data_IF_373725259037
#
_entry.id   IF_373725259037
#
_cell.length_a   1.000
_cell.length_b   1.000
_cell.length_c   1.000
_cell.angle_alpha   90.00
_cell.angle_beta   90.00
_cell.angle_gamma   90.00
#
_symmetry.space_group_name_H-M   'P 1'
#
loop_
_entity.id
_entity.type
_entity.pdbx_description
1 polymer ?
#
# COMPACT_ATOMS: atom_id res chain seq x y z
N UNK A 1 -19.89 -5.66 1.87
CA UNK A 1 -18.97 -5.55 2.62
C UNK A 1 -17.87 -5.46 2.03
N UNK A 2 -17.14 -3.93 2.56
CA UNK A 2 -15.70 -4.13 1.41
C UNK A 2 -14.90 -5.18 1.94
N UNK A 3 -14.01 -5.54 0.77
CA UNK A 3 -13.02 -7.05 1.25
C UNK A 3 -11.60 -6.12 1.13
N UNK A 4 -10.46 -6.23 2.17
CA UNK A 4 -9.21 -5.92 2.19
C UNK A 4 -8.30 -6.86 2.00
N UNK A 5 -7.61 -7.19 1.37
CA UNK A 5 -6.70 -8.36 0.90
C UNK A 5 -5.02 -7.98 1.70
N UNK A 6 -5.10 -8.45 2.68
CA UNK A 6 -3.85 -8.58 3.86
C UNK A 6 -2.66 -9.74 2.81
N UNK A 7 -1.75 -8.94 2.75
CA UNK A 7 -0.11 -9.63 1.86
C UNK A 7 0.10 -10.69 2.97
N UNK A 8 0.05 -11.54 3.94
CA UNK A 8 0.30 -12.11 4.40
C UNK A 8 0.15 -13.94 3.99
N UNK A 9 1.64 -14.27 3.86
CA UNK A 9 2.36 -16.01 3.30
C UNK A 9 2.82 -15.31 1.69
N UNK A 10 2.54 -13.54 1.32
CA UNK A 10 2.59 -13.27 -0.03
C UNK A 10 4.13 -12.89 -0.09
N UNK A 11 4.83 -12.84 0.66
CA UNK A 11 5.77 -12.27 0.50
C UNK A 11 6.90 -13.20 -0.48
N UNK A 12 7.01 -14.35 -0.26
CA UNK A 12 7.63 -15.52 -0.75
C UNK A 12 7.77 -15.56 -2.18
N UNK A 13 6.44 -15.42 -3.04
CA UNK A 13 6.26 -15.20 -4.43
C UNK A 13 6.99 -13.99 -4.87
N UNK A 14 7.65 -13.03 -4.05
CA UNK A 14 8.11 -11.82 -4.96
C UNK A 14 9.46 -11.52 -3.99
N UNK A 15 9.83 -12.56 -3.55
CA UNK A 15 11.35 -12.22 -2.74
C UNK A 15 12.36 -12.32 -3.59
N UNK A 16 11.97 -13.20 -5.48
CA UNK A 16 13.39 -13.22 -5.96
C UNK A 16 13.19 -12.50 -7.02
N UNK A 17 14.22 -12.05 -7.53
CA UNK A 17 14.35 -11.19 -9.20
C UNK A 17 13.27 -12.54 -10.19
N UNK A 18 14.36 -13.18 -10.26
CA UNK A 18 13.81 -14.22 -11.77
C UNK A 18 13.09 -15.35 -11.70
N UNK A 19 11.98 -15.58 -10.33
CA UNK A 19 11.29 -16.13 -9.98
C UNK A 19 10.19 -15.94 -9.02
N UNK A 20 8.32 -16.37 -9.11
CA UNK A 20 7.61 -16.05 -8.39
C UNK A 20 6.62 -15.32 -9.57
N UNK A 21 5.72 -14.59 -8.48
CA UNK A 21 5.01 -13.13 -9.93
C UNK A 21 5.28 -11.75 -9.29
N UNK A 22 5.32 -11.49 -10.30
CA UNK A 22 5.64 -9.53 -10.42
C UNK A 22 4.65 -9.04 -9.07
N UNK A 23 5.34 -8.05 -8.86
CA UNK A 23 4.63 -7.06 -7.66
C UNK A 23 3.16 -6.85 -8.18
N UNK A 24 3.31 -6.08 -9.82
CA UNK A 24 2.25 -6.12 -10.30
C UNK A 24 1.11 -7.09 -10.57
N UNK A 25 1.45 -7.88 -10.90
CA UNK A 25 0.22 -9.03 -10.88
C UNK A 25 -0.38 -9.35 -9.53
N UNK A 26 0.45 -10.21 -9.11
CA UNK A 26 0.20 -10.65 -7.34
C UNK A 26 -0.59 -9.47 -6.36
N UNK A 27 0.20 -7.69 -5.93
CA UNK A 27 -0.87 -7.36 -5.26
C UNK A 27 -1.41 -6.52 -6.30
N UNK A 28 -2.15 -6.47 -7.42
CA UNK A 28 -2.09 -5.61 -8.36
C UNK A 28 -3.69 -6.26 -8.67
N UNK A 29 -3.21 -7.59 -9.71
CA UNK A 29 -4.60 -7.61 -10.80
C UNK A 29 -4.99 -8.74 -10.09
N UNK A 30 -4.04 -9.60 -9.69
CA UNK A 30 -4.37 -10.87 -8.93
C UNK A 30 -5.59 -11.07 -8.11
N UNK A 31 -5.09 -10.20 -6.94
CA UNK A 31 -5.97 -9.20 -5.95
C UNK A 31 -7.25 -8.80 -6.08
N UNK A 32 -7.19 -7.65 -7.53
CA UNK A 32 -8.85 -7.60 -7.73
C UNK A 32 -9.28 -8.16 -8.55
N UNK A 33 -8.96 -9.42 -9.09
CA UNK A 33 -9.78 -10.54 -9.61
C UNK A 33 -10.18 -11.77 -8.86
N UNK A 34 -9.45 -11.51 -7.64
CA UNK A 34 -10.36 -12.17 -6.37
C UNK A 34 -11.61 -12.09 -6.12
N UNK A 35 -11.70 -10.64 -6.34
CA UNK A 35 -13.06 -9.18 -5.60
C UNK A 35 -12.57 -8.64 -4.50
N UNK A 36 -11.37 -8.48 -4.21
CA UNK A 36 -11.03 -7.55 -3.30
C UNK A 36 -11.30 -6.15 -3.67
N UNK A 37 -11.83 -5.24 -2.65
CA UNK A 37 -11.83 -3.21 -2.72
C UNK A 37 -10.47 -3.27 -2.47
N UNK A 38 -9.40 -3.35 -1.97
CA UNK A 38 -8.35 -2.95 -1.38
C UNK A 38 -7.22 -4.08 -1.29
N UNK A 39 -6.09 -3.57 -1.85
CA UNK A 39 -4.98 -4.39 -1.71
C UNK A 39 -3.77 -3.88 -0.57
N UNK A 40 -3.49 -4.80 0.56
CA UNK A 40 -2.06 -4.27 0.94
C UNK A 40 -1.42 -4.98 0.73
N UNK A 41 -0.10 -4.07 0.72
CA UNK A 41 1.22 -4.24 -0.13
C UNK A 41 2.09 -3.61 1.27
N UNK A 42 3.83 -4.00 1.14
CA UNK A 42 4.87 -3.69 1.98
C UNK A 42 5.26 -2.32 1.37
N UNK A 43 4.91 -1.16 1.60
CA UNK A 43 5.50 0.19 1.60
C UNK A 43 6.84 0.07 0.87
N UNK A 44 7.32 0.99 0.25
CA UNK A 44 8.90 0.98 -0.17
C UNK A 44 9.73 1.82 1.11
N UNK A 45 10.62 1.70 1.23
CA UNK A 45 11.71 2.17 3.06
C UNK A 45 11.56 1.80 4.02
N UNK A 46 12.11 2.36 4.62
CA UNK A 46 12.08 1.27 6.55
C UNK A 46 13.13 0.09 6.26
N UNK A 47 12.23 -0.74 6.68
CA UNK A 47 12.73 -2.28 6.77
C UNK A 47 12.34 -2.87 5.51
N UNK A 48 11.38 -2.59 4.57
CA UNK A 48 10.89 -3.55 3.53
C UNK A 48 11.97 -3.37 2.21
N UNK A 49 12.00 -4.39 1.55
CA UNK A 49 12.74 -4.36 0.55
C UNK A 49 11.82 -3.83 -0.59
N UNK A 50 10.98 -3.33 -0.67
CA UNK A 50 9.89 -3.11 -2.48
C UNK A 50 10.79 -1.71 -2.35
N UNK A 51 10.98 -1.34 -4.05
CA UNK A 51 11.37 -0.42 -4.53
C UNK A 51 10.32 0.39 -4.80
N UNK A 52 10.35 1.66 -5.07
CA UNK A 52 9.44 3.16 -5.71
C UNK A 52 8.71 1.99 -7.19
N UNK A 53 9.74 1.66 -7.69
CA UNK A 53 9.11 0.87 -9.47
C UNK A 53 8.36 0.16 -8.81
N UNK A 54 8.52 -1.14 -7.90
CA UNK A 54 7.89 -1.80 -7.66
C UNK A 54 6.66 -1.73 -6.88
N UNK A 55 6.13 -0.91 -6.06
CA UNK A 55 5.11 0.02 -5.18
C UNK A 55 4.25 0.84 -6.76
N UNK A 56 5.14 1.42 -7.37
CA UNK A 56 4.12 2.16 -8.64
C UNK A 56 3.57 1.12 -9.63
N UNK A 57 4.33 0.17 -9.43
CA UNK A 57 3.42 -1.82 -10.34
C UNK A 57 1.99 -1.45 -9.67
N UNK A 58 2.46 -1.80 -8.85
CA UNK A 58 1.10 -2.57 -7.76
C UNK A 58 0.15 -1.65 -8.25
N UNK A 59 0.60 -0.74 -7.76
CA UNK A 59 -0.88 0.67 -8.04
C UNK A 59 -1.42 0.35 -9.52
N UNK A 60 -0.59 0.51 -10.62
CA UNK A 60 -1.17 0.31 -11.97
C UNK A 60 -1.87 -0.91 -12.15
N UNK A 61 -1.04 -2.09 -11.33
CA UNK A 61 -2.27 -3.12 -11.39
C UNK A 61 -3.46 -2.87 -10.68
N UNK A 62 -3.52 -1.92 -9.78
CA UNK A 62 -5.12 -2.10 -9.15
C UNK A 62 -6.04 -1.22 -10.08
N UNK A 63 -5.61 -0.31 -10.82
CA UNK A 63 -6.26 0.37 -11.49
C UNK A 63 -6.57 0.32 -13.28
N UNK A 64 -5.28 -0.35 -13.86
CA UNK A 64 -5.07 -0.52 -15.33
C UNK A 64 -6.49 -0.99 -15.91
N UNK A 65 -6.54 -1.37 -16.89
CA UNK A 65 -8.07 -1.40 -17.72
C UNK A 65 -7.31 -2.99 -18.36
N UNK A 66 -8.32 -3.59 -17.45
CA UNK A 66 -8.56 -5.29 -17.12
C UNK A 66 -9.84 -5.95 -17.44
N UNK A 67 -10.36 -6.19 -18.47
CA UNK A 67 -11.98 -6.57 -18.84
C UNK A 67 -12.95 -5.77 -18.36
N UNK A 68 -13.69 -5.92 -17.86
CA UNK A 68 -14.87 -6.01 -17.07
C UNK A 68 -14.21 -5.72 -15.55
N UNK A 69 -13.41 -5.72 -15.28
CA UNK A 69 -13.00 -5.63 -13.39
C UNK A 69 -13.11 -4.28 -13.40
N UNK A 70 -13.68 -4.33 -11.91
CA UNK A 70 -13.56 -2.65 -11.56
C UNK A 70 -11.79 -2.24 -10.87
N UNK A 71 -11.39 -0.81 -10.85
CA UNK A 71 -10.57 -0.36 -10.26
C UNK A 71 -10.18 -0.80 -8.72
N UNK A 72 -9.38 -1.13 -8.02
CA UNK A 72 -9.37 -1.08 -6.36
C UNK A 72 -8.71 -0.12 -5.92
N UNK A 73 -8.49 -0.12 -4.10
CA UNK A 73 -7.19 1.03 -3.94
C UNK A 73 -6.17 0.13 -3.41
N UNK A 74 -4.93 1.20 -4.09
CA UNK A 74 -4.03 0.51 -3.30
C UNK A 74 -4.05 0.83 -1.80
N UNK A 75 -3.47 -0.12 -1.16
CA UNK A 75 -3.19 0.06 0.58
C UNK A 75 -1.81 -0.03 1.15
N UNK A 76 -0.94 0.98 0.59
CA UNK A 76 0.50 0.84 1.18
C UNK A 76 0.85 0.74 2.63
N UNK A 77 1.33 -0.37 3.42
CA UNK A 77 1.78 -0.35 4.72
C UNK A 77 2.78 -0.87 5.18
N UNK A 78 3.38 -0.75 6.38
CA UNK A 78 4.70 -0.69 6.86
C UNK A 78 5.24 0.46 6.49
N UNK A 79 6.76 0.97 7.47
CA UNK A 79 7.64 1.67 7.37
C UNK A 79 6.64 2.98 7.03
N UNK A 80 5.64 3.04 7.60
CA UNK A 80 4.42 4.73 7.70
C UNK A 80 4.71 5.57 8.49
N UNK A 81 5.31 6.52 8.76
CA UNK A 81 5.61 7.48 9.92
C UNK A 81 4.76 9.07 9.19
N UNK A 82 4.06 10.14 10.78
CA UNK A 82 4.07 11.11 10.35
C UNK A 82 4.53 11.85 9.59
N UNK A 83 6.18 11.75 9.90
CA UNK A 83 6.59 12.88 8.40
C UNK A 83 6.93 12.22 7.30
N UNK A 84 6.87 11.24 7.00
CA UNK A 84 7.07 10.54 5.34
C UNK A 84 5.10 11.03 4.92
N UNK A 85 3.68 11.63 5.38
CA UNK A 85 2.84 11.56 4.98
C UNK A 85 2.65 12.09 3.84
N UNK A 86 3.53 13.69 3.34
CA UNK A 86 3.08 14.49 2.99
C UNK A 86 3.74 13.86 1.31
N UNK A 87 5.36 13.03 1.59
CA UNK A 87 5.72 12.60 0.41
C UNK A 87 4.91 10.91 -0.12
N UNK A 88 4.92 10.31 0.69
CA UNK A 88 3.94 8.89 0.43
C UNK A 88 2.14 9.68 -0.06
N UNK A 89 1.51 11.04 0.01
CA UNK A 89 0.96 11.16 -0.39
C UNK A 89 1.09 12.07 -2.06
N UNK A 90 2.15 12.25 -1.83
CA UNK A 90 2.75 12.76 -3.52
C UNK A 90 2.87 11.48 -4.43
N UNK A 91 3.34 10.64 -3.77
CA UNK A 91 3.79 9.27 -4.44
C UNK A 91 2.19 8.31 -5.05
N UNK A 92 1.59 8.47 -3.93
CA UNK A 92 0.32 7.30 -4.24
C UNK A 92 -0.52 8.06 -4.50
N UNK A 93 -1.27 9.56 -4.67
CA UNK A 93 -2.29 10.50 -4.70
C UNK A 93 -3.47 9.69 -3.79
N UNK A 94 -3.99 10.60 -4.64
CA UNK A 94 -5.81 10.68 -4.11
C UNK A 94 -6.42 9.48 -3.57
N UNK A 95 -6.56 8.40 -4.53
CA UNK A 95 -7.03 6.96 -4.26
C UNK A 95 -6.13 6.11 -4.18
N UNK A 96 -5.48 6.31 -2.46
CA UNK A 96 -4.87 5.22 -1.59
C UNK A 96 -5.31 5.15 -0.34
N UNK A 97 -4.91 4.28 0.51
CA UNK A 97 -5.96 3.93 2.05
C UNK A 97 -4.06 4.33 2.53
N UNK A 98 -3.51 5.12 3.16
CA UNK A 98 -2.36 5.06 3.73
C UNK A 98 -2.38 3.99 5.12
N UNK A 99 -1.75 2.83 5.33
CA UNK A 99 -2.38 2.17 6.30
C UNK A 99 -0.61 2.56 7.56
N UNK A 100 -0.98 3.46 8.63
CA UNK A 100 -0.14 3.42 9.36
C UNK A 100 -0.52 2.92 10.64
N UNK A 101 0.45 2.44 11.18
CA UNK A 101 -0.31 1.44 12.58
C UNK A 101 0.69 2.22 13.84
N UNK A 102 2.14 1.34 13.66
CA UNK A 102 3.01 1.97 15.32
C UNK A 102 3.98 3.00 14.96
N UNK A 103 3.54 3.88 13.40
CA UNK A 103 4.29 5.24 13.42
C UNK A 103 3.47 5.98 14.08
N UNK A 104 2.23 5.86 13.82
CA UNK A 104 1.01 6.86 14.97
C UNK A 104 1.58 6.57 16.40
N UNK A 105 1.71 5.39 17.12
CA UNK A 105 1.97 5.58 18.31
C UNK A 105 3.42 5.60 19.01
N UNK A 106 4.08 6.04 18.21
CA UNK A 106 6.07 6.21 18.18
C UNK A 106 5.64 7.88 18.04
N UNK A 107 4.69 8.76 17.45
CA UNK A 107 4.85 10.15 17.19
C UNK A 107 4.89 10.92 18.23
N UNK A 108 3.77 10.21 19.13
CA UNK A 108 3.34 10.69 20.79
C UNK A 108 2.57 10.17 21.70
N UNK A 109 2.96 10.85 22.78
CA UNK A 109 1.91 9.92 24.05
C UNK A 109 1.04 9.94 23.73
N UNK A 110 -0.11 10.45 23.06
CA UNK A 110 -1.39 10.79 22.42
C UNK A 110 -1.65 11.11 21.41
N UNK A 111 -2.05 9.23 20.89
CA UNK A 111 -2.69 9.09 19.68
C UNK A 111 -3.61 10.00 18.83
N UNK A 112 -4.69 10.53 19.60
CA UNK A 112 -5.20 11.56 19.29
C UNK A 112 -4.54 12.63 18.49
N UNK A 113 -3.79 13.20 18.84
CA UNK A 113 -2.94 14.13 18.47
C UNK A 113 -1.61 14.05 17.24
N UNK A 114 -1.21 12.77 17.55
CA UNK A 114 -0.65 11.93 15.85
C UNK A 114 -1.62 11.52 14.86
N UNK A 115 -2.93 11.13 15.27
CA UNK A 115 -4.05 11.14 14.11
C UNK A 115 -3.70 12.70 13.62
N UNK A 116 -4.29 13.38 14.50
CA UNK A 116 -4.50 14.65 13.98
C UNK A 116 -3.48 15.43 12.77
N UNK A 117 -2.05 14.79 13.23
CA UNK A 117 -0.56 15.50 12.45
C UNK A 117 -0.70 14.89 10.98
N UNK A 118 -1.12 13.70 11.67
CA UNK A 118 -1.13 12.82 10.19
C UNK A 118 -1.87 13.06 8.99
N UNK A 119 -3.43 13.40 9.61
CA UNK A 119 -4.32 13.95 8.46
C UNK A 119 -3.73 15.33 8.17
N UNK A 120 -3.32 16.57 8.89
CA UNK A 120 -2.51 17.52 8.38
C UNK A 120 -1.43 17.50 7.63
N UNK A 121 -1.12 16.87 7.44
CA UNK A 121 0.35 15.78 6.39
C UNK A 121 -0.38 15.69 5.50
N UNK A 122 -1.64 15.45 5.04
CA UNK A 122 -2.08 14.61 4.18
C UNK A 122 -3.21 15.44 3.04
N UNK A 123 -3.70 16.52 3.60
CA UNK A 123 -4.06 18.08 3.52
C UNK A 123 -3.23 18.49 1.61
#
# INVERSE_FOLDING_TARGET
MPVFFHPAFAGSFTSCKNSGISHYALYGQLTRLSGADAAIFPNYGGRFSFSKEECKSIVKGCADKFGKAKAILPAPGGGMTVERASELKSFYGNDAVFLIGGGLFKHSDNITKSVRDFIGCLK
#
